data_IF_868449691239
#
_entry.id   IF_868449691239
#
_cell.length_a   1.000
_cell.length_b   1.000
_cell.length_c   1.000
_cell.angle_alpha   90.00
_cell.angle_beta   90.00
_cell.angle_gamma   90.00
#
_symmetry.space_group_name_H-M   'P 1'
#
loop_
_entity.id
_entity.type
_entity.pdbx_description
1 polymer ?
#
# COMPACT_ATOMS: atom_id res chain seq x y z
N UNK A 1 1.37 -16.57 -12.87
CA UNK A 1 1.56 -15.35 -12.51
C UNK A 1 0.85 -15.54 -11.08
N UNK A 2 1.37 -14.52 -10.30
CA UNK A 2 1.45 -14.96 -8.51
C UNK A 2 0.10 -14.75 -8.19
N UNK A 3 -0.47 -15.29 -7.78
CA UNK A 3 -1.90 -14.89 -6.49
C UNK A 3 -1.21 -14.55 -5.18
N UNK A 4 -1.62 -13.21 -4.86
CA UNK A 4 -1.80 -12.82 -3.59
C UNK A 4 -2.05 -13.94 -2.51
N UNK A 5 -2.99 -14.45 -3.13
CA UNK A 5 -3.59 -15.52 -1.97
C UNK A 5 -2.47 -16.92 -1.43
N UNK A 6 -1.14 -16.69 -2.46
CA UNK A 6 -0.27 -18.38 -2.55
C UNK A 6 0.99 -17.60 -0.79
N UNK A 7 1.08 -15.75 -0.62
CA UNK A 7 1.47 -15.26 -0.10
C UNK A 7 1.42 -15.32 1.52
N UNK A 8 2.22 -15.67 2.70
CA UNK A 8 2.26 -15.59 3.87
C UNK A 8 3.47 -14.96 4.46
N UNK A 9 4.24 -14.67 3.82
CA UNK A 9 5.09 -13.80 4.60
C UNK A 9 5.88 -12.55 4.04
N UNK A 10 5.46 -11.45 4.56
CA UNK A 10 5.67 -10.23 3.52
C UNK A 10 6.52 -9.23 4.33
N UNK A 11 7.66 -8.55 3.83
CA UNK A 11 8.18 -7.85 4.30
C UNK A 11 8.19 -6.25 3.49
N UNK A 12 8.68 -5.36 4.14
CA UNK A 12 8.28 -3.85 3.50
C UNK A 12 9.31 -2.90 4.04
N UNK A 13 10.33 -2.32 2.96
CA UNK A 13 10.96 -1.85 3.17
C UNK A 13 10.57 -0.16 2.53
N UNK A 14 10.20 1.26 3.26
CA UNK A 14 9.51 2.47 3.61
C UNK A 14 8.46 1.86 4.21
N UNK A 15 8.08 1.27 5.06
CA UNK A 15 7.07 0.96 5.49
C UNK A 15 5.58 2.04 5.68
N UNK A 16 6.69 3.22 6.75
CA UNK A 16 6.21 4.44 7.30
C UNK A 16 5.25 4.97 6.08
N UNK A 17 5.84 4.86 4.72
CA UNK A 17 5.01 5.71 3.41
C UNK A 17 3.37 5.43 3.54
N UNK A 18 2.58 6.51 3.17
CA UNK A 18 1.00 6.01 3.62
C UNK A 18 0.60 5.05 2.45
N UNK A 19 1.42 5.30 1.45
CA UNK A 19 0.42 3.96 0.40
C UNK A 19 1.38 2.34 0.79
N UNK A 20 2.24 2.69 1.59
CA UNK A 20 3.02 1.14 2.16
C UNK A 20 2.42 0.76 3.05
N UNK A 21 2.26 1.34 4.00
CA UNK A 21 1.39 1.50 5.57
C UNK A 21 0.47 1.01 4.66
N UNK A 22 -0.23 1.19 4.06
CA UNK A 22 -2.32 0.59 3.50
C UNK A 22 -2.10 -0.95 3.16
N UNK A 23 -0.81 -1.29 2.11
CA UNK A 23 -0.98 -2.24 1.91
C UNK A 23 0.02 -3.36 3.20
N UNK A 24 0.69 -2.65 4.00
CA UNK A 24 0.66 -3.55 5.16
C UNK A 24 -0.34 -3.89 5.86
N UNK A 25 -1.25 -2.94 6.28
CA UNK A 25 -2.89 -3.05 7.03
C UNK A 25 -3.49 -4.54 6.24
N UNK A 26 -3.25 -3.52 4.59
CA UNK A 26 -4.17 -4.78 3.94
C UNK A 26 -3.73 -6.51 3.72
N UNK A 27 -2.40 -6.84 4.09
CA UNK A 27 -1.82 -8.04 4.46
C UNK A 27 -2.19 -8.43 5.86
N UNK A 28 -1.97 -7.94 6.64
CA UNK A 28 -2.51 -7.88 7.93
C UNK A 28 -3.82 -8.51 7.95
N UNK A 29 -4.86 -7.48 8.09
CA UNK A 29 -5.79 -8.16 7.65
C UNK A 29 -6.61 -9.23 7.16
N UNK A 30 -5.33 -9.72 6.11
CA UNK A 30 -5.72 -11.04 5.39
C UNK A 30 -5.05 -12.53 6.12
N UNK A 31 -4.80 -12.03 7.54
CA UNK A 31 -4.21 -12.83 8.22
C UNK A 31 -2.63 -13.27 7.49
N UNK A 32 -1.53 -12.20 6.79
CA UNK A 32 -0.58 -12.81 6.53
C UNK A 32 0.83 -12.06 7.57
N UNK A 33 1.77 -12.67 8.14
CA UNK A 33 2.58 -12.09 8.45
C UNK A 33 3.44 -10.61 7.74
N UNK A 34 3.40 -9.68 8.43
CA UNK A 34 3.55 -8.81 8.03
C UNK A 34 4.99 -8.04 8.98
N UNK A 35 5.95 -7.68 8.16
CA UNK A 35 7.33 -6.79 8.94
C UNK A 35 7.52 -5.88 8.04
N UNK A 36 8.94 -5.04 8.40
CA UNK A 36 9.24 -3.91 7.38
C UNK A 36 10.35 -3.38 8.21
N UNK A 37 11.23 -2.43 7.19
CA UNK A 37 12.03 -1.52 7.76
C UNK A 37 11.21 0.48 7.17
N UNK A 38 11.42 0.66 8.78
CA UNK A 38 11.51 2.40 7.87
C UNK A 38 12.81 3.33 8.48
N UNK A 39 13.38 4.21 7.93
CA UNK A 39 14.44 4.84 8.13
C UNK A 39 14.03 5.79 9.71
N UNK A 40 12.36 5.78 9.96
CA UNK A 40 12.34 7.06 11.10
C UNK A 40 10.94 6.64 11.76
N UNK A 41 10.96 6.08 12.91
CA UNK A 41 10.08 5.73 14.15
C UNK A 41 9.02 7.44 13.81
N UNK A 42 7.92 7.05 13.05
CA UNK A 42 6.65 8.23 13.38
C UNK A 42 5.33 7.70 13.95
N UNK A 43 4.02 8.67 13.94
CA UNK A 43 3.24 7.87 14.79
C UNK A 43 2.48 7.40 13.95
N UNK A 44 2.80 7.10 12.34
CA UNK A 44 1.86 6.20 11.32
C UNK A 44 2.81 4.39 11.76
N UNK A 45 4.02 4.81 11.95
CA UNK A 45 4.34 3.40 12.51
C UNK A 45 4.62 2.71 13.69
N UNK A 46 4.49 3.50 14.71
CA UNK A 46 3.71 3.04 16.28
C UNK A 46 2.39 2.55 15.44
N UNK A 47 1.33 3.07 15.26
CA UNK A 47 0.38 2.71 14.97
C UNK A 47 0.57 1.26 14.40
N UNK A 48 1.18 1.33 13.37
CA UNK A 48 1.37 -0.24 12.43
C UNK A 48 2.15 -1.32 14.01
N UNK A 49 2.74 -0.82 14.79
CA UNK A 49 3.57 -1.76 15.35
C UNK A 49 2.36 -2.28 16.54
N UNK A 50 1.91 -1.07 17.00
CA UNK A 50 0.53 -0.93 18.01
C UNK A 50 -0.38 -2.63 17.03
N UNK A 51 -0.37 -2.40 16.13
CA UNK A 51 -1.35 -3.35 15.48
C UNK A 51 -0.84 -4.87 14.94
N UNK A 52 0.20 -5.53 15.72
CA UNK A 52 1.24 -6.57 15.02
C UNK A 52 1.86 -6.45 14.25
N UNK A 53 2.06 -5.37 13.33
CA UNK A 53 3.66 -5.31 12.89
C UNK A 53 4.79 -5.19 12.87
N UNK A 54 6.03 -6.46 13.00
CA UNK A 54 7.45 -6.54 13.57
C UNK A 54 8.20 -4.65 12.81
N UNK A 55 8.32 -3.71 13.22
CA UNK A 55 9.16 -2.78 12.68
C UNK A 55 10.53 -2.64 13.04
N UNK A 56 11.85 -2.64 12.64
CA UNK A 56 12.54 -1.71 12.94
C UNK A 56 13.54 -0.70 12.13
N UNK A 57 14.02 0.15 12.51
CA UNK A 57 14.57 1.57 12.54
C UNK A 57 15.93 1.43 11.74
N UNK A 58 16.96 0.71 11.99
CA UNK A 58 17.86 0.50 11.48
C UNK A 58 18.51 -0.53 10.42
N UNK A 59 18.96 0.07 8.89
CA UNK A 59 19.24 -1.16 8.11
C UNK A 59 20.38 -1.93 8.16
N UNK A 60 19.94 -3.10 8.68
CA UNK A 60 20.52 -4.13 9.55
C UNK A 60 20.37 -5.38 9.06
N UNK A 61 20.70 -5.73 8.04
CA UNK A 61 20.32 -7.65 7.91
C UNK A 61 20.64 -8.64 8.44
N UNK A 62 20.72 -8.45 9.87
CA UNK A 62 20.56 -9.67 10.96
C UNK A 62 18.98 -9.20 11.22
N UNK A 63 18.29 -7.77 11.08
CA UNK A 63 16.87 -7.75 11.43
C UNK A 63 16.06 -8.14 10.17
N UNK A 64 16.79 -8.28 9.41
CA UNK A 64 16.12 -8.82 7.26
C UNK A 64 14.81 -10.37 7.46
N UNK A 65 14.06 -10.14 7.41
CA UNK A 65 13.96 -11.88 7.12
C UNK A 65 14.04 -12.37 6.32
N UNK A 66 14.56 -13.79 6.00
CA UNK A 66 15.66 -14.63 5.55
C UNK A 66 14.35 -15.53 4.81
N UNK A 67 13.04 -15.54 5.07
CA UNK A 67 12.17 -16.69 4.66
C UNK A 67 10.76 -15.58 4.57
N UNK A 68 11.24 -14.29 3.85
CA UNK A 68 9.98 -13.42 3.02
C UNK A 68 9.98 -13.97 2.12
N UNK A 69 8.60 -14.19 1.24
CA UNK A 69 8.24 -14.77 0.17
C UNK A 69 7.84 -13.73 -0.90
N UNK A 70 7.17 -12.46 -0.18
CA UNK A 70 7.34 -11.62 -0.96
C UNK A 70 8.29 -10.05 -0.32
N UNK A 71 8.80 -9.55 -0.79
CA UNK A 71 9.44 -8.07 -0.65
C UNK A 71 9.34 -6.96 -1.48
N UNK A 72 7.98 -5.89 -0.73
CA UNK A 72 7.73 -5.02 -0.89
C UNK A 72 8.21 -3.61 -0.78
N UNK A 73 8.88 -2.76 -1.82
CA UNK A 73 9.57 -1.30 -1.34
C UNK A 73 9.24 -0.57 -2.42
N UNK A 74 9.31 0.63 -1.50
CA UNK A 74 9.40 2.12 -2.40
C UNK A 74 10.67 2.22 -3.14
N UNK A 75 9.90 3.62 -3.97
CA UNK A 75 11.19 3.81 -5.10
C UNK A 75 12.18 5.53 -4.06
N UNK A 76 11.34 6.00 -2.99
CA UNK A 76 11.80 6.91 -1.90
C UNK A 76 13.37 5.95 -1.33
N UNK A 77 13.56 4.20 -1.09
CA UNK A 77 14.16 4.05 -0.27
C UNK A 77 15.62 4.32 -1.11
N UNK A 78 16.95 4.88 -0.87
CA UNK A 78 17.94 5.18 -1.11
C UNK A 78 18.75 3.84 -2.09
N UNK A 79 19.41 3.96 -3.21
CA UNK A 79 19.70 2.62 -3.97
C UNK A 79 20.94 1.67 -3.30
N UNK A 80 21.64 2.47 -2.39
CA UNK A 80 22.42 2.13 -1.72
C UNK A 80 21.83 1.24 -0.42
N UNK A 81 20.84 0.97 -0.02
CA UNK A 81 19.87 0.22 0.88
C UNK A 81 20.54 -1.16 1.30
N UNK A 82 20.93 -1.52 2.18
CA UNK A 82 21.80 -2.78 2.15
C UNK A 82 20.65 -3.82 2.32
N UNK A 83 19.77 -3.60 3.07
CA UNK A 83 18.58 -5.04 3.03
C UNK A 83 17.92 -4.90 1.41
N UNK A 84 17.94 -4.04 1.03
CA UNK A 84 17.33 -4.09 -0.89
C UNK A 84 17.93 -4.33 -1.23
N UNK A 85 19.39 -4.32 -1.27
CA UNK A 85 20.25 -5.20 -1.97
C UNK A 85 20.37 -6.60 -1.81
N UNK A 86 20.90 -6.73 -0.85
CA UNK A 86 20.90 -8.05 -0.02
C UNK A 86 19.49 -8.73 -0.54
N UNK A 87 18.22 -8.37 -0.54
CA UNK A 87 17.00 -9.16 -1.57
C UNK A 87 17.00 -9.30 -2.92
N UNK A 88 17.46 -8.04 -3.53
CA UNK A 88 17.87 -7.79 -4.89
C UNK A 88 18.80 -8.99 -4.98
N UNK A 89 20.33 -9.34 -4.64
CA UNK A 89 21.68 -9.99 -5.06
C UNK A 89 20.75 -11.65 -5.05
N UNK A 90 19.95 -11.67 -3.57
CA UNK A 90 19.48 -13.11 -3.35
C UNK A 90 18.02 -13.55 -4.25
N UNK A 91 18.01 -13.01 -5.48
CA UNK A 91 17.03 -13.45 -5.94
C UNK A 91 15.43 -13.31 -5.30
N UNK A 92 15.00 -12.68 -4.04
CA UNK A 92 14.24 -12.90 -3.10
C UNK A 92 13.07 -12.17 -4.37
N UNK A 93 11.88 -12.25 -3.89
CA UNK A 93 10.49 -11.48 -5.08
C UNK A 93 10.47 -10.79 -4.47
N UNK A 94 11.20 -9.22 -5.47
CA UNK A 94 11.24 -7.93 -5.20
C UNK A 94 10.05 -6.98 -6.05
N UNK A 95 8.93 -6.78 -5.72
CA UNK A 95 7.61 -5.34 -6.13
C UNK A 95 7.67 -4.40 -5.41
N UNK A 96 7.41 -3.44 -6.49
CA UNK A 96 7.08 -2.13 -5.86
C UNK A 96 5.31 -1.98 -5.53
N UNK A 97 5.50 -1.12 -4.55
CA UNK A 97 4.46 -0.34 -3.91
C UNK A 97 2.98 -0.22 -5.19
N UNK A 98 3.35 -0.17 -6.00
CA UNK A 98 2.50 0.02 -7.49
C UNK A 98 2.44 -1.12 -7.94
N UNK A 99 3.29 -1.91 -7.96
CA UNK A 99 3.14 -3.69 -8.56
C UNK A 99 2.22 -4.22 -7.79
N UNK A 100 2.26 -4.44 -6.68
CA UNK A 100 1.52 -4.97 -5.80
C UNK A 100 -0.16 -4.84 -5.28
N UNK A 101 -0.04 -3.35 -5.56
CA UNK A 101 -1.41 -2.40 -5.27
C UNK A 101 -2.41 -2.94 -7.03
N UNK A 102 -1.21 -3.25 -8.06
CA UNK A 102 -2.19 -3.29 -9.07
C UNK A 102 -2.73 -5.05 -9.31
N UNK A 103 -1.95 -5.86 -8.62
CA UNK A 103 -2.14 -7.39 -8.60
C UNK A 103 -3.30 -7.19 -7.58
N UNK A 104 -3.27 -6.42 -6.30
CA UNK A 104 -4.62 -6.31 -5.42
C UNK A 104 -5.41 -6.21 -6.46
N UNK A 105 -5.82 -4.68 -7.12
CA UNK A 105 -6.49 -4.31 -7.54
C UNK A 105 -7.26 -5.22 -8.68
N UNK A 106 -6.43 -6.08 -9.71
CA UNK A 106 -6.69 -6.61 -10.44
C UNK A 106 -7.96 -7.91 -10.17
N UNK A 107 -7.34 -8.22 -9.11
CA UNK A 107 -8.27 -8.98 -8.55
C UNK A 107 -9.75 -8.79 -8.02
N UNK A 108 -10.03 -7.21 -8.10
CA UNK A 108 -10.83 -7.27 -7.17
C UNK A 108 -11.93 -6.29 -8.16
N UNK A 109 -13.50 -5.55 -7.95
CA UNK A 109 -13.82 -4.94 -8.35
C UNK A 109 -13.62 -3.59 -7.75
N UNK A 110 -12.98 -2.60 -8.76
CA UNK A 110 -12.36 -1.65 -8.18
C UNK A 110 -12.67 -0.36 -8.72
N UNK A 111 -12.85 1.16 -7.92
CA UNK A 111 -13.14 2.44 -8.47
C UNK A 111 -11.82 3.12 -8.08
N UNK A 112 -11.22 3.83 -9.27
CA UNK A 112 -10.54 4.36 -9.13
C UNK A 112 -10.33 5.81 -9.13
N UNK A 113 -9.53 6.60 -8.26
CA UNK A 113 -10.08 8.01 -8.40
C UNK A 113 -8.65 8.65 -8.73
N UNK A 114 -8.59 9.61 -9.48
CA UNK A 114 -7.77 9.98 -10.68
C UNK A 114 -7.72 11.73 -10.35
N UNK A 115 -6.48 12.33 -10.36
CA UNK A 115 -6.77 14.09 -10.78
C UNK A 115 -5.77 14.49 -10.44
N UNK A 116 -5.66 15.80 -10.64
CA UNK A 116 -4.59 16.90 -10.07
C UNK A 116 -4.73 17.20 -8.61
N UNK A 117 -6.25 17.57 -8.03
CA UNK A 117 -6.63 18.04 -7.10
C UNK A 117 -8.23 16.98 -6.33
N UNK A 118 -8.32 16.94 -5.25
CA UNK A 118 -9.42 16.07 -4.52
C UNK A 118 -9.26 14.95 -4.66
N UNK A 119 -8.85 14.17 -4.94
CA UNK A 119 -8.15 12.72 -4.85
C UNK A 119 -8.53 12.02 -3.48
N UNK A 120 -7.47 12.40 -2.47
CA UNK A 120 -7.84 11.76 -0.95
C UNK A 120 -9.13 12.31 -1.00
N UNK A 121 -9.43 13.35 -1.25
CA UNK A 121 -10.86 13.44 -0.08
C UNK A 121 -12.40 12.42 -1.08
N UNK A 122 -12.25 12.49 -2.52
CA UNK A 122 -12.96 11.75 -3.44
C UNK A 122 -13.20 10.33 -3.09
N UNK A 123 -11.82 9.91 -3.12
CA UNK A 123 -11.67 8.58 -2.41
C UNK A 123 -12.16 8.63 -0.80
N UNK A 124 -12.01 8.95 -0.38
CA UNK A 124 -12.44 8.83 1.37
C UNK A 124 -14.17 8.98 1.06
N UNK A 125 -14.34 10.07 0.34
CA UNK A 125 -15.97 10.03 0.69
C UNK A 125 -16.92 8.92 0.29
N UNK A 126 -16.02 7.98 -1.32
CA UNK A 126 -16.54 6.65 -1.71
C UNK A 126 -16.53 5.46 -0.92
N UNK A 127 -15.51 5.76 -0.18
CA UNK A 127 -15.41 4.92 0.76
C UNK A 127 -15.66 4.46 2.05
N UNK A 128 -16.37 5.68 2.44
CA UNK A 128 -17.22 6.05 3.73
C UNK A 128 -19.11 5.98 3.66
N UNK A 129 -18.98 6.55 2.09
CA UNK A 129 -20.13 5.69 1.79
C UNK A 129 -20.61 4.62 1.73
N UNK A 130 -19.66 3.68 0.92
CA UNK A 130 -19.63 2.00 0.71
C UNK A 130 -19.47 1.21 2.06
N UNK A 131 -18.69 2.27 3.18
CA UNK A 131 -18.57 1.56 4.59
C UNK A 131 -19.67 1.61 5.27
N UNK A 132 -20.55 3.28 5.36
CA UNK A 132 -21.36 3.31 6.84
C UNK A 132 -22.68 2.66 5.56
N UNK A 133 -23.09 2.56 4.68
CA UNK A 133 -24.17 1.32 4.10
C UNK A 133 -24.08 0.22 4.48
N UNK A 134 -22.72 -0.10 5.32
CA UNK A 134 -23.22 -1.86 5.08
C UNK A 134 -22.69 -2.26 4.09
N UNK A 135 -22.48 -2.22 2.61
CA UNK A 135 -21.98 -2.71 1.94
C UNK A 135 -20.92 -2.74 1.80
N UNK A 136 -19.86 -2.26 2.21
CA UNK A 136 -18.07 -2.45 2.51
C UNK A 136 -17.23 -2.54 1.51
N UNK A 137 -16.08 -2.31 2.00
CA UNK A 137 -15.38 -1.77 0.43
C UNK A 137 -13.54 -2.24 1.07
N UNK A 138 -12.34 -2.48 0.76
CA UNK A 138 -11.08 -2.48 0.63
C UNK A 138 -10.94 -1.30 -0.07
N UNK A 139 -10.15 0.00 1.08
CA UNK A 139 -9.85 1.57 0.76
C UNK A 139 -8.54 1.77 1.27
N UNK A 140 -8.33 2.00 0.16
CA UNK A 140 -6.71 2.42 0.03
C UNK A 140 -6.41 4.13 -0.18
N UNK A 141 -6.05 4.37 0.72
CA UNK A 141 -6.19 6.32 1.01
C UNK A 141 -4.78 6.80 1.26
N UNK A 142 -4.67 7.82 0.24
CA UNK A 142 -3.77 8.68 0.52
C UNK A 142 -3.26 9.78 1.49
N UNK A 143 -3.87 9.15 2.65
CA UNK A 143 -3.73 10.18 3.11
C UNK A 143 -4.47 9.59 4.91
N UNK A 144 -4.45 10.06 6.07
CA UNK A 144 -5.33 9.66 7.23
C UNK A 144 -7.23 10.08 7.39
N UNK A 145 -7.95 9.21 7.38
CA UNK A 145 -9.02 9.47 7.08
C UNK A 145 -9.13 9.89 9.01
N UNK A 146 -9.45 10.95 8.84
CA UNK A 146 -9.93 11.47 10.60
C UNK A 146 -11.10 11.29 10.84
N UNK A 147 -12.36 10.55 10.24
CA UNK A 147 -13.15 9.37 11.09
C UNK A 147 -12.67 8.00 11.32
N UNK A 148 -12.06 8.19 10.97
CA UNK A 148 -11.57 6.09 11.17
C UNK A 148 -9.98 6.43 11.77
N UNK A 149 -9.33 7.67 11.70
CA UNK A 149 -7.98 7.12 12.16
C UNK A 149 -6.76 6.36 11.24
N UNK A 150 -7.29 6.00 9.82
CA UNK A 150 -6.56 4.98 9.25
C UNK A 150 -6.60 5.46 7.78
N UNK A 151 -5.62 5.01 7.22
CA UNK A 151 -5.45 5.27 5.77
C UNK A 151 -5.90 4.00 5.05
N UNK A 152 -6.37 2.76 5.85
CA UNK A 152 -6.84 1.62 5.22
C UNK A 152 -7.65 1.27 6.40
N UNK A 153 -9.09 0.30 6.02
CA UNK A 153 -9.88 -0.28 6.11
C UNK A 153 -10.17 -0.92 5.13
N UNK A 154 -10.61 -2.82 5.64
CA UNK A 154 -11.29 -3.72 4.73
C UNK A 154 -12.39 -4.25 5.24
N UNK A 155 -12.79 -4.71 4.41
CA UNK A 155 -14.39 -5.93 4.51
C UNK A 155 -14.11 -6.84 3.89
N UNK A 156 -14.67 -7.82 3.76
CA UNK A 156 -15.11 -8.98 3.21
C UNK A 156 -15.63 -8.96 1.45
N UNK A 157 -16.00 -8.09 1.45
CA UNK A 157 -16.11 -7.67 -0.34
C UNK A 157 -15.51 -7.46 -0.44
N UNK A 158 -15.55 -8.00 -2.20
CA UNK A 158 -14.50 -7.88 -3.64
C UNK A 158 -14.42 -6.63 -3.70
N UNK A 159 -14.40 -5.41 -3.16
CA UNK A 159 -14.81 -4.63 -3.70
C UNK A 159 -13.49 -3.55 -3.09
N UNK A 160 -12.90 -2.83 -4.42
CA UNK A 160 -11.45 -1.59 -4.22
C UNK A 160 -11.85 -0.16 -3.97
N UNK A 161 -11.56 0.52 -3.51
CA UNK A 161 -11.75 1.94 -3.72
C UNK A 161 -9.61 2.34 -3.65
N UNK A 162 -9.74 3.31 -4.67
CA UNK A 162 -8.28 3.42 -4.69
C UNK A 162 -7.95 4.70 -5.06
N UNK A 163 -7.05 5.70 -4.53
CA UNK A 163 -6.30 6.99 -5.07
C UNK A 163 -5.32 6.39 -6.21
N UNK A 164 -5.48 6.32 -7.36
CA UNK A 164 -4.66 6.27 -8.55
C UNK A 164 -3.71 7.68 -8.39
N UNK A 165 -2.56 7.47 -7.75
CA UNK A 165 -2.02 8.76 -7.74
C UNK A 165 -0.77 8.77 -8.88
N UNK A 166 -0.63 10.00 -9.62
CA UNK A 166 0.47 10.23 -10.81
C UNK A 166 1.64 10.18 -10.47
N UNK A 167 1.92 10.63 -9.26
CA UNK A 167 3.51 10.01 -8.41
C UNK A 167 4.08 8.71 -9.56
N UNK A 168 5.07 8.67 -9.82
CA UNK A 168 5.90 7.76 -10.35
C UNK A 168 5.01 6.98 -11.28
N UNK A 169 4.11 7.23 -12.19
CA UNK A 169 2.42 6.85 -13.04
C UNK A 169 2.64 5.36 -12.42
N UNK A 170 2.29 5.83 -11.27
CA UNK A 170 1.76 4.52 -10.75
C UNK A 170 0.37 3.62 -10.92
N UNK A 171 -0.99 4.60 -11.02
CA UNK A 171 -2.02 4.54 -12.14
C UNK A 171 -1.86 3.85 -12.90
N UNK A 172 -0.88 3.83 -13.87
CA UNK A 172 -0.54 2.71 -14.87
C UNK A 172 -1.16 1.20 -14.38
N UNK A 173 -0.82 1.10 -13.31
CA UNK A 173 -0.68 -0.09 -13.16
C UNK A 173 -2.00 -0.76 -12.62
N UNK A 174 -2.94 0.19 -12.52
CA UNK A 174 -4.12 -0.02 -12.01
C UNK A 174 -5.59 -0.42 -13.55
N UNK A 175 -5.91 -1.22 -13.24
CA UNK A 175 -7.67 -1.28 -14.14
C UNK A 175 -8.50 -1.00 -13.49
N UNK A 176 -9.36 0.24 -13.20
CA UNK A 176 -10.26 0.55 -12.87
C UNK A 176 -11.65 0.10 -13.71
N UNK A 177 -12.87 -0.89 -12.75
CA UNK A 177 -13.79 -1.04 -13.30
C UNK A 177 -14.63 0.17 -13.52
N UNK A 178 -14.66 1.14 -12.58
CA UNK A 178 -14.81 2.59 -12.64
C UNK A 178 -13.89 3.83 -12.10
N UNK A 179 -13.56 4.29 -13.14
CA UNK A 179 -12.29 5.70 -13.05
C UNK A 179 -13.20 7.11 -12.64
N UNK A 180 -13.27 7.60 -11.52
CA UNK A 180 -13.42 8.88 -11.41
C UNK A 180 -12.23 9.99 -11.60
N UNK A 181 -12.52 11.02 -12.31
CA UNK A 181 -11.56 11.99 -12.40
C UNK A 181 -11.60 13.22 -11.91
N UNK A 182 -11.12 13.81 -10.87
CA UNK A 182 -11.48 15.08 -10.35
C UNK A 182 -11.52 16.18 -10.85
N UNK A 183 -10.00 16.66 -11.18
CA UNK A 183 -9.61 17.83 -12.14
C UNK A 183 -8.45 17.41 -12.66
N UNK A 184 -8.75 17.94 -14.11
CA UNK A 184 -7.08 17.41 -15.10
C UNK A 184 -6.21 19.24 -15.30
N UNK A 185 -5.29 19.48 -14.36
CA UNK A 185 -4.88 21.08 -14.56
C UNK A 185 -3.59 20.29 -14.67
N UNK A 186 -2.29 21.33 -15.31
CA UNK A 186 -1.28 21.35 -16.29
C UNK A 186 -0.56 21.18 -14.32
N UNK A 187 -0.35 20.31 -13.64
CA UNK A 187 0.59 20.32 -12.42
C UNK A 187 1.53 19.54 -12.44
N UNK A 188 1.94 18.79 -12.95
CA UNK A 188 3.27 18.17 -13.39
C UNK A 188 3.98 18.23 -14.56
N UNK A 189 4.68 18.69 -14.82
CA UNK A 189 5.76 18.79 -16.21
C UNK A 189 6.65 17.35 -16.20
N UNK A 190 6.20 16.20 -16.55
CA UNK A 190 7.15 14.91 -16.53
C UNK A 190 7.92 14.92 -18.18
#
# INVERSE_FOLDING_TARGET
MMDVKDISKIYFIGIGGIGMSALARYFLFHGKAVSGYDKTETSLTKALSGEGIDIHYTDDLKLAPKDADLVVYTPAVPKNHSELNFYRDNNYKLLKRSDVLGLITNSTFNIGVAGTHGKTTITTMIAHILRDTGYGCNAFLGGISVNYNSNFWSDKRNVSVIEADEYDRSFLKLSPDIAVISAMDADHQY
#
